data_IF_216725887810
#
_entry.id   IF_216725887810
#
_cell.length_a   1.000
_cell.length_b   1.000
_cell.length_c   1.000
_cell.angle_alpha   90.00
_cell.angle_beta   90.00
_cell.angle_gamma   90.00
#
_symmetry.space_group_name_H-M   'P 1'
#
loop_
_entity.id
_entity.type
_entity.pdbx_description
1 polymer ?
#
# COMPACT_ATOMS: atom_id res chain seq x y z
N UNK A 1 6.26 -14.68 -33.77
CA UNK A 1 4.98 -14.00 -34.68
C UNK A 1 4.24 -13.00 -34.20
N UNK A 2 3.74 -12.05 -34.40
CA UNK A 2 2.73 -11.08 -34.44
C UNK A 2 2.51 -10.18 -35.09
N UNK A 3 2.10 -9.61 -36.23
CA UNK A 3 1.62 -8.86 -36.69
C UNK A 3 1.50 -7.61 -36.41
N UNK A 4 2.44 -6.67 -37.45
CA UNK A 4 2.81 -4.91 -37.50
C UNK A 4 0.99 -4.29 -37.69
N UNK A 5 1.08 -3.22 -37.85
CA UNK A 5 0.25 -2.48 -38.70
C UNK A 5 0.76 -1.03 -38.38
N UNK A 6 1.25 -0.59 -40.12
CA UNK A 6 1.43 1.03 -39.88
C UNK A 6 0.42 1.57 -40.34
N UNK A 7 0.49 2.64 -39.91
CA UNK A 7 0.31 3.98 -40.70
C UNK A 7 0.69 5.03 -40.68
N UNK A 8 0.80 5.68 -42.34
CA UNK A 8 1.65 6.54 -42.31
C UNK A 8 0.96 7.89 -43.07
N UNK A 9 1.78 9.29 -42.27
CA UNK A 9 1.51 9.96 -43.12
C UNK A 9 0.19 10.63 -43.70
N UNK A 10 0.12 12.22 -43.62
CA UNK A 10 0.03 13.80 -44.47
C UNK A 10 -0.16 14.55 -43.28
N UNK A 11 0.87 15.82 -43.40
CA UNK A 11 1.66 16.32 -44.18
C UNK A 11 0.59 17.93 -43.33
N UNK A 12 1.40 18.98 -43.46
CA UNK A 12 1.96 20.04 -42.91
C UNK A 12 1.15 20.78 -43.76
N UNK A 13 -0.09 22.06 -43.55
CA UNK A 13 -0.25 23.26 -44.08
C UNK A 13 0.04 24.48 -43.00
N UNK A 14 1.25 25.21 -43.13
CA UNK A 14 1.21 26.32 -42.22
C UNK A 14 0.62 27.76 -42.76
N UNK A 15 -0.84 28.48 -42.18
CA UNK A 15 -0.82 29.43 -42.51
C UNK A 15 -0.97 30.52 -41.03
N UNK A 16 -0.07 31.71 -41.48
CA UNK A 16 0.04 32.52 -40.93
C UNK A 16 -1.22 33.56 -41.02
N UNK A 17 -1.74 33.99 -39.57
CA UNK A 17 -2.77 34.99 -39.80
C UNK A 17 -2.47 36.09 -38.26
N UNK A 18 -2.36 37.17 -39.09
CA UNK A 18 -1.93 38.44 -37.77
C UNK A 18 -2.72 38.51 -36.69
N UNK A 19 -2.25 39.43 -35.75
CA UNK A 19 -2.68 39.91 -34.48
C UNK A 19 -3.31 41.02 -34.48
N UNK A 20 -4.96 40.90 -34.31
CA UNK A 20 -5.40 41.91 -33.66
C UNK A 20 -6.55 41.52 -32.53
N UNK A 21 -5.95 42.25 -31.57
CA UNK A 21 -6.47 42.61 -30.10
C UNK A 21 -8.18 43.08 -30.42
N UNK A 22 -9.04 42.91 -29.76
CA UNK A 22 -10.28 44.19 -29.31
C UNK A 22 -10.43 44.07 -28.32
N UNK A 23 -10.01 45.29 -28.23
CA UNK A 23 -10.50 46.02 -27.27
C UNK A 23 -12.15 45.44 -26.29
N UNK A 24 -12.13 44.97 -25.23
CA UNK A 24 -13.54 45.16 -24.86
C UNK A 24 -14.41 46.59 -24.43
N UNK A 25 -15.52 46.84 -24.93
CA UNK A 25 -16.21 48.14 -24.99
C UNK A 25 -16.40 48.65 -23.03
N UNK A 26 -16.12 50.18 -22.90
CA UNK A 26 -16.29 50.33 -21.86
C UNK A 26 -17.57 50.80 -21.78
N UNK A 27 -18.24 49.61 -21.38
CA UNK A 27 -19.75 50.30 -20.84
C UNK A 27 -19.87 50.84 -19.23
N UNK A 28 -20.24 51.46 -19.43
CA UNK A 28 -20.69 52.54 -18.19
C UNK A 28 -22.00 51.50 -17.14
N UNK A 29 -21.89 51.11 -16.63
CA UNK A 29 -22.80 50.33 -15.72
C UNK A 29 -22.71 51.38 -13.97
N UNK A 30 -23.23 52.08 -14.37
CA UNK A 30 -23.88 52.87 -13.25
C UNK A 30 -25.38 52.78 -12.86
N UNK A 31 -25.30 51.24 -12.77
CA UNK A 31 -26.50 51.23 -11.55
C UNK A 31 -26.44 49.53 -11.56
N UNK A 32 -25.77 49.35 -10.77
CA UNK A 32 -25.67 48.30 -9.37
C UNK A 32 -27.13 48.34 -8.95
N UNK A 33 -27.79 47.19 -8.77
CA UNK A 33 -28.57 46.81 -7.51
C UNK A 33 -28.37 46.70 -6.51
N UNK A 34 -28.53 47.28 -5.11
CA UNK A 34 -28.01 47.25 -4.05
C UNK A 34 -27.95 45.23 -3.58
N UNK A 35 -27.09 45.08 -3.87
CA UNK A 35 -26.59 43.81 -3.12
C UNK A 35 -26.86 43.81 -1.63
N UNK A 36 -27.23 42.67 -0.90
CA UNK A 36 -27.82 43.29 0.38
C UNK A 36 -26.53 42.33 0.87
N UNK A 37 -25.79 43.27 2.34
CA UNK A 37 -24.85 43.15 2.81
C UNK A 37 -24.00 42.18 3.35
N UNK A 38 -24.72 40.86 3.27
CA UNK A 38 -24.32 39.78 3.46
C UNK A 38 -23.71 38.39 2.19
N UNK A 39 -23.46 39.42 1.13
CA UNK A 39 -22.64 39.03 -0.42
C UNK A 39 -21.04 39.56 0.00
N UNK A 40 -20.41 39.90 1.09
CA UNK A 40 -19.07 40.18 1.59
C UNK A 40 -19.11 39.15 2.63
N UNK A 41 -18.78 37.89 2.07
CA UNK A 41 -17.94 37.02 2.49
C UNK A 41 -16.47 36.69 2.07
N UNK A 42 -15.60 36.86 1.64
CA UNK A 42 -14.64 36.21 1.36
C UNK A 42 -14.48 34.97 2.10
N UNK A 43 -15.66 33.86 1.02
CA UNK A 43 -15.63 32.58 1.46
C UNK A 43 -14.57 31.68 0.67
N UNK A 44 -13.58 32.29 1.14
CA UNK A 44 -12.10 31.33 0.43
C UNK A 44 -12.11 30.12 1.22
N UNK A 45 -12.59 29.30 0.98
CA UNK A 45 -12.66 28.12 1.36
C UNK A 45 -11.01 27.81 1.57
N UNK A 46 -10.51 28.02 2.94
CA UNK A 46 -9.44 27.64 3.09
C UNK A 46 -8.88 26.08 2.51
N UNK A 47 -7.83 25.93 1.97
CA UNK A 47 -7.67 24.42 1.71
C UNK A 47 -7.84 23.19 2.39
N UNK A 48 -8.45 22.15 1.91
CA UNK A 48 -8.99 20.92 2.40
C UNK A 48 -7.17 21.16 3.99
N UNK A 49 -7.77 21.23 5.69
CA UNK A 49 -7.36 20.66 6.62
C UNK A 49 -5.46 20.42 6.18
N UNK A 50 -4.62 20.42 6.85
CA UNK A 50 -3.04 20.10 6.56
C UNK A 50 -3.33 18.35 7.46
N UNK A 51 -3.46 17.46 6.80
CA UNK A 51 -3.89 16.11 7.32
C UNK A 51 -2.75 15.67 8.42
N UNK A 52 -1.69 16.07 8.21
CA UNK A 52 -0.24 15.77 9.25
C UNK A 52 0.66 16.99 9.47
N UNK A 53 1.19 16.43 10.34
CA UNK A 53 2.52 17.36 10.93
C UNK A 53 3.46 17.03 11.09
N UNK A 54 4.90 17.29 10.74
CA UNK A 54 6.17 16.76 11.33
C UNK A 54 6.66 17.37 12.65
N UNK A 55 7.11 16.59 13.35
CA UNK A 55 7.74 17.04 14.42
C UNK A 55 8.71 16.16 15.41
N UNK A 56 9.27 16.51 16.00
CA UNK A 56 9.84 16.00 16.96
C UNK A 56 9.19 14.29 17.69
N UNK A 57 10.14 13.50 17.26
CA UNK A 57 9.55 11.84 18.13
C UNK A 57 10.78 11.49 18.83
N UNK A 58 10.21 11.12 20.17
CA UNK A 58 11.02 10.88 20.93
C UNK A 58 11.68 9.52 21.18
N UNK A 59 13.04 9.62 20.41
CA UNK A 59 14.23 8.33 20.29
C UNK A 59 14.04 7.93 18.85
N UNK A 60 13.10 8.97 18.03
CA UNK A 60 13.34 8.89 16.30
C UNK A 60 13.90 10.24 15.94
N UNK A 61 14.02 10.69 15.85
CA UNK A 61 14.02 12.24 15.62
C UNK A 61 12.95 13.15 15.35
N UNK A 62 12.78 13.16 13.92
CA UNK A 62 11.52 13.59 13.65
C UNK A 62 10.54 12.26 13.23
N UNK A 63 8.84 12.72 13.35
CA UNK A 63 8.06 12.01 13.05
C UNK A 63 7.05 12.38 12.63
N UNK A 64 6.11 12.23 11.69
CA UNK A 64 4.60 12.16 10.96
C UNK A 64 3.42 12.31 12.24
N UNK A 65 2.39 12.84 12.35
CA UNK A 65 1.37 13.12 13.42
C UNK A 65 0.52 13.24 12.88
N UNK A 66 -0.75 12.81 13.19
CA UNK A 66 -1.73 13.29 12.39
C UNK A 66 -2.49 14.56 12.87
N UNK A 67 -3.18 15.35 12.13
CA UNK A 67 -3.85 16.59 12.69
C UNK A 67 -5.13 16.47 12.96
N UNK A 68 -6.12 15.62 12.58
CA UNK A 68 -7.42 14.98 12.86
C UNK A 68 -7.30 13.64 12.78
N UNK A 69 -9.00 13.16 13.15
CA UNK A 69 -9.16 11.66 13.25
C UNK A 69 -8.95 11.45 11.82
N UNK A 70 -8.53 10.47 11.56
CA UNK A 70 -8.48 9.79 10.40
C UNK A 70 -9.04 8.14 9.69
N UNK A 71 -10.01 8.23 9.27
CA UNK A 71 -10.90 6.58 9.13
C UNK A 71 -10.18 6.02 7.96
N UNK A 72 -10.67 4.52 8.06
CA UNK A 72 -9.53 3.66 6.99
C UNK A 72 -9.82 3.77 5.78
N UNK A 73 -8.95 3.76 5.46
CA UNK A 73 -8.82 4.44 3.45
C UNK A 73 -8.40 5.76 3.14
N UNK A 74 -8.29 6.69 4.36
CA UNK A 74 -8.22 8.00 4.22
C UNK A 74 -6.63 8.45 3.68
N UNK A 75 -6.72 8.86 2.71
CA UNK A 75 -5.42 9.23 2.12
C UNK A 75 -4.34 10.54 2.51
N UNK A 76 -3.41 10.12 3.18
CA UNK A 76 -2.27 10.84 4.06
C UNK A 76 -1.34 11.38 3.12
N UNK A 77 -0.71 10.88 2.36
CA UNK A 77 0.49 11.53 1.52
C UNK A 77 -0.03 10.83 0.21
N UNK A 78 0.30 11.85 -0.81
CA UNK A 78 1.07 11.52 -2.32
C UNK A 78 1.86 12.44 -2.49
N UNK A 79 3.29 11.52 -3.28
CA UNK A 79 4.51 11.95 -3.28
C UNK A 79 4.91 10.86 -4.34
N UNK A 80 5.80 12.29 -5.26
CA UNK A 80 6.32 11.60 -6.32
C UNK A 80 7.75 11.70 -6.13
N UNK A 81 8.15 10.47 -6.56
CA UNK A 81 9.87 10.28 -6.68
C UNK A 81 10.88 11.62 -6.36
N UNK A 82 11.17 12.24 -5.77
CA UNK A 82 12.73 13.29 -6.11
C UNK A 82 13.59 12.62 -6.91
N UNK A 83 14.02 11.63 -6.93
CA UNK A 83 14.89 10.23 -7.52
C UNK A 83 14.17 8.81 -7.49
N UNK A 84 15.05 8.81 -9.05
CA UNK A 84 14.59 6.78 -9.32
C UNK A 84 15.73 6.51 -9.72
N UNK A 85 16.14 5.13 -9.57
CA UNK A 85 17.48 4.36 -10.10
C UNK A 85 16.60 3.08 -10.33
N UNK A 86 17.05 2.92 -11.86
CA UNK A 86 16.89 1.18 -11.96
C UNK A 86 17.89 0.47 -11.36
N UNK A 87 17.45 -0.75 -10.26
CA UNK A 87 18.75 -1.43 -9.74
C UNK A 87 19.49 -1.99 -10.11
N UNK A 88 20.82 -1.82 -10.02
CA UNK A 88 21.65 -2.85 -10.45
C UNK A 88 21.36 -4.11 -10.15
N UNK A 89 22.14 -4.98 -11.25
CA UNK A 89 22.20 -6.21 -11.28
C UNK A 89 22.46 -6.82 -9.70
N UNK A 90 22.43 -8.09 -9.49
CA UNK A 90 22.52 -8.51 -7.93
C UNK A 90 22.54 -9.96 -7.49
N UNK A 91 23.61 -10.63 -6.67
CA UNK A 91 23.12 -12.37 -6.31
C UNK A 91 22.36 -12.16 -5.23
N UNK A 92 21.35 -13.52 -5.56
CA UNK A 92 20.30 -13.47 -4.62
C UNK A 92 20.81 -13.69 -3.36
N UNK A 93 20.91 -12.88 -2.46
CA UNK A 93 20.63 -12.69 -1.09
C UNK A 93 22.06 -12.18 -0.35
N UNK A 94 22.77 -11.55 -1.52
CA UNK A 94 23.47 -10.44 -0.92
C UNK A 94 23.49 -9.13 -0.64
N UNK A 95 21.81 -8.76 -1.59
CA UNK A 95 21.35 -7.47 -1.69
C UNK A 95 22.39 -6.87 -2.51
N UNK A 96 21.82 -5.72 -3.13
CA UNK A 96 22.56 -4.50 -4.07
C UNK A 96 23.77 -4.59 -3.99
N UNK A 97 24.88 -3.95 -4.81
CA UNK A 97 26.28 -3.33 -4.70
C UNK A 97 25.93 -2.31 -4.45
N UNK A 98 26.30 -1.73 -3.18
CA UNK A 98 26.31 -0.45 -2.59
C UNK A 98 27.25 0.78 -3.32
N UNK A 99 28.29 0.42 -4.03
CA UNK A 99 28.93 1.15 -4.83
C UNK A 99 28.37 1.53 -6.09
N UNK A 100 27.43 0.69 -7.02
CA UNK A 100 27.06 0.21 -8.13
C UNK A 100 25.87 1.94 -7.56
N UNK A 101 24.92 1.18 -6.49
CA UNK A 101 23.47 2.04 -6.25
C UNK A 101 24.22 3.57 -5.89
N UNK A 102 25.81 3.88 -5.38
CA UNK A 102 25.71 5.08 -4.84
C UNK A 102 25.93 5.82 -6.59
N UNK A 103 26.57 5.55 -7.17
CA UNK A 103 26.94 6.27 -8.96
C UNK A 103 25.88 6.68 -9.45
N UNK A 104 24.90 5.59 -9.25
CA UNK A 104 23.73 5.72 -9.78
C UNK A 104 22.88 6.81 -9.17
N UNK A 105 22.76 6.77 -7.91
CA UNK A 105 21.99 7.67 -7.07
C UNK A 105 22.60 9.06 -7.20
N UNK A 106 24.12 9.57 -7.22
CA UNK A 106 24.80 10.32 -7.84
C UNK A 106 24.24 11.07 -8.95
N UNK A 107 24.26 10.31 -10.16
CA UNK A 107 23.88 10.63 -11.11
C UNK A 107 22.39 11.66 -11.28
N UNK A 108 21.95 11.55 -10.96
CA UNK A 108 20.41 11.34 -11.02
C UNK A 108 20.54 12.99 -9.66
N UNK A 109 20.86 12.90 -8.44
CA UNK A 109 20.95 13.75 -7.17
C UNK A 109 21.69 14.88 -8.42
N UNK A 110 22.79 14.86 -8.78
CA UNK A 110 23.26 16.27 -9.67
C UNK A 110 22.18 16.57 -10.55
N UNK A 111 21.05 16.20 -11.19
CA UNK A 111 20.16 16.55 -11.85
C UNK A 111 19.28 17.55 -11.47
N UNK A 112 18.90 17.03 -9.87
CA UNK A 112 18.40 17.90 -8.78
C UNK A 112 18.11 19.46 -8.99
N UNK A 113 17.18 20.36 -8.20
CA UNK A 113 17.58 21.50 -8.26
C UNK A 113 18.33 21.81 -6.49
N UNK A 114 18.67 22.56 -6.52
CA UNK A 114 19.80 22.93 -5.01
C UNK A 114 18.62 22.85 -3.88
N UNK A 115 17.40 23.04 -4.04
CA UNK A 115 16.33 22.76 -3.02
C UNK A 115 15.98 21.56 -2.74
N UNK A 116 15.74 20.77 -3.76
CA UNK A 116 15.68 19.08 -4.06
C UNK A 116 16.90 18.29 -3.64
N UNK A 117 17.99 19.09 -3.88
CA UNK A 117 19.27 18.80 -3.33
C UNK A 117 19.49 18.70 -1.79
N UNK A 118 19.17 19.85 -1.28
CA UNK A 118 18.63 20.22 0.20
C UNK A 118 17.77 18.89 0.84
N UNK A 119 16.40 18.72 0.41
CA UNK A 119 15.89 18.14 1.13
C UNK A 119 16.53 16.33 1.31
N UNK A 120 17.27 16.26 0.07
CA UNK A 120 17.23 14.78 -0.02
C UNK A 120 18.93 14.66 1.28
N UNK A 121 19.61 15.79 1.26
CA UNK A 121 20.10 15.74 2.29
C UNK A 121 20.00 15.87 3.67
N UNK A 122 18.70 16.42 4.12
CA UNK A 122 18.24 16.61 5.09
C UNK A 122 17.49 15.30 5.98
N UNK A 123 17.55 14.31 4.97
CA UNK A 123 17.03 12.80 5.47
C UNK A 123 17.92 12.09 6.02
N UNK A 124 17.16 12.17 7.70
CA UNK A 124 18.21 11.07 8.75
C UNK A 124 18.83 9.57 7.92
N UNK A 125 19.62 9.38 8.57
CA UNK A 125 20.20 8.32 7.70
C UNK A 125 21.25 7.30 8.67
N UNK A 126 21.88 5.97 8.69
CA UNK A 126 22.00 5.51 10.03
C UNK A 126 23.58 4.92 9.14
N UNK A 127 24.69 5.08 9.40
CA UNK A 127 25.64 4.37 8.92
C UNK A 127 26.66 3.62 10.71
N UNK A 128 27.17 2.52 9.96
CA UNK A 128 28.03 2.41 11.15
C UNK A 128 29.48 3.49 10.90
N UNK A 129 30.50 3.13 11.65
CA UNK A 129 32.19 4.05 11.39
C UNK A 129 32.55 3.28 10.30
N UNK A 130 32.01 2.20 10.06
CA UNK A 130 33.14 1.60 8.91
C UNK A 130 32.21 1.64 7.33
N UNK A 131 31.48 1.87 7.12
CA UNK A 131 30.36 2.37 6.38
C UNK A 131 30.40 4.04 5.89
N UNK A 132 30.44 4.55 7.09
CA UNK A 132 30.84 6.16 6.82
C UNK A 132 31.95 6.73 6.15
N UNK A 133 32.96 5.62 6.80
CA UNK A 133 34.89 5.80 6.01
C UNK A 133 34.81 5.03 4.63
N UNK A 134 33.68 4.31 3.92
CA UNK A 134 34.07 3.61 2.93
C UNK A 134 33.03 3.28 2.07
N UNK A 135 31.92 4.11 2.10
CA UNK A 135 30.32 4.05 1.55
C UNK A 135 29.83 5.73 1.09
N UNK A 136 29.68 6.14 -0.06
CA UNK A 136 28.80 7.50 -0.25
C UNK A 136 27.93 7.76 0.31
N UNK A 137 28.04 9.00 0.97
CA UNK A 137 26.69 9.25 1.87
C UNK A 137 25.06 9.37 1.08
N UNK A 138 25.72 9.54 0.54
CA UNK A 138 24.24 9.50 -0.86
C UNK A 138 23.77 8.43 -0.82
N UNK A 139 24.36 6.97 -1.31
CA UNK A 139 24.07 5.97 -1.08
C UNK A 139 23.49 5.07 0.11
N UNK A 140 24.47 6.23 1.34
CA UNK A 140 23.94 5.41 3.04
C UNK A 140 22.37 6.09 3.10
N UNK A 141 21.97 7.50 2.34
CA UNK A 141 20.45 8.06 2.73
C UNK A 141 19.47 6.89 1.93
N UNK A 142 20.21 6.91 0.64
CA UNK A 142 18.83 6.40 -0.18
C UNK A 142 18.90 4.85 0.29
N UNK A 143 19.66 3.93 0.63
CA UNK A 143 19.58 2.46 1.69
C UNK A 143 19.26 2.89 2.22
N UNK A 144 18.91 3.68 3.42
CA UNK A 144 17.54 4.26 4.55
C UNK A 144 16.54 4.54 4.23
N UNK A 145 15.85 5.06 3.33
CA UNK A 145 14.79 6.13 2.95
C UNK A 145 14.13 5.84 2.02
N UNK A 146 14.88 4.95 0.98
CA UNK A 146 14.07 4.66 -0.43
C UNK A 146 13.51 3.24 -0.64
N UNK A 147 12.49 3.28 -1.57
CA UNK A 147 11.00 2.16 -1.38
C UNK A 147 11.37 1.61 -2.76
N UNK A 148 10.94 0.48 -2.72
CA UNK A 148 10.68 -0.49 -4.36
C UNK A 148 9.79 0.20 -4.68
N UNK A 149 9.15 0.90 -5.89
CA UNK A 149 8.15 0.61 -6.77
C UNK A 149 8.21 -0.36 -7.40
N UNK A 150 7.91 -0.26 -8.61
CA UNK A 150 7.41 -1.80 -9.16
C UNK A 150 9.00 -2.61 -9.98
N UNK A 151 9.35 -2.07 -10.84
CA UNK A 151 10.45 -1.92 -11.63
C UNK A 151 11.77 -1.57 -11.40
N UNK A 152 11.77 -0.25 -10.44
CA UNK A 152 13.01 0.38 -9.85
C UNK A 152 12.93 1.30 -8.54
N UNK A 153 13.67 1.64 -7.77
CA UNK A 153 14.05 2.09 -6.48
C UNK A 153 13.61 3.25 -6.40
N UNK A 154 12.87 4.27 -5.73
CA UNK A 154 12.48 5.72 -5.70
C UNK A 154 12.47 5.95 -4.11
N UNK A 155 12.75 7.22 -4.31
CA UNK A 155 13.04 8.26 -3.06
C UNK A 155 12.31 9.23 -2.84
N UNK A 156 11.62 9.34 -1.33
CA UNK A 156 10.08 10.05 -1.26
C UNK A 156 10.55 10.72 -0.12
N UNK A 157 11.15 11.83 -0.25
CA UNK A 157 11.60 12.67 1.06
C UNK A 157 10.45 13.27 2.39
N UNK A 158 9.07 13.36 1.66
CA UNK A 158 8.22 13.40 2.91
C UNK A 158 7.68 11.99 3.57
N UNK A 159 7.10 11.08 2.72
CA UNK A 159 7.45 9.77 3.07
C UNK A 159 8.21 8.92 3.85
N UNK A 160 9.40 9.08 3.42
CA UNK A 160 10.93 9.20 4.21
C UNK A 160 10.59 9.19 5.67
N UNK A 161 9.91 10.52 5.89
CA UNK A 161 9.75 11.01 7.03
C UNK A 161 8.86 10.02 8.35
N UNK A 162 8.10 9.24 7.62
CA UNK A 162 6.90 8.20 8.27
C UNK A 162 8.08 7.36 9.14
N UNK A 163 7.73 7.06 10.85
CA UNK A 163 8.86 6.43 11.10
C UNK A 163 7.90 4.61 11.36
N UNK A 164 8.98 3.83 11.99
CA UNK A 164 8.30 2.66 12.09
C UNK A 164 7.84 1.74 12.77
N UNK A 165 6.81 1.08 12.70
CA UNK A 165 6.45 0.17 13.89
C UNK A 165 6.04 -1.25 13.14
N UNK A 166 6.27 -2.35 13.90
CA UNK A 166 5.77 -3.77 13.95
C UNK A 166 4.13 -3.84 13.89
N UNK A 167 3.64 -2.95 14.35
CA UNK A 167 1.56 -3.23 14.45
C UNK A 167 1.53 -1.36 13.90
N UNK A 168 1.96 -1.15 12.13
CA UNK A 168 1.70 -0.16 11.24
C UNK A 168 0.07 0.62 11.44
N UNK A 169 -0.04 1.65 11.69
CA UNK A 169 -1.69 2.28 11.57
C UNK A 169 -1.59 2.89 9.93
N UNK A 170 -0.60 2.82 9.25
CA UNK A 170 -0.45 3.17 7.78
C UNK A 170 -0.21 1.93 6.70
N UNK A 171 -0.49 2.00 5.51
CA UNK A 171 -0.03 1.27 4.64
C UNK A 171 0.23 2.15 3.10
N UNK A 172 1.08 1.30 2.34
CA UNK A 172 1.70 2.16 1.25
C UNK A 172 1.44 1.13 -0.27
N UNK A 173 1.51 1.89 -1.38
CA UNK A 173 1.28 1.39 -2.65
C UNK A 173 2.14 2.48 -3.38
N UNK A 174 2.99 1.62 -4.39
CA UNK A 174 3.04 2.42 -5.48
C UNK A 174 1.92 2.63 -6.90
N UNK A 175 1.82 3.99 -7.06
CA UNK A 175 0.44 3.87 -8.06
C UNK A 175 0.90 4.49 -9.69
N UNK A 176 1.33 3.70 -10.49
CA UNK A 176 1.97 3.61 -12.17
C UNK A 176 1.21 4.78 -12.62
N UNK A 177 0.19 5.03 -12.73
CA UNK A 177 -0.89 6.04 -13.26
C UNK A 177 -0.85 7.32 -12.66
N UNK A 178 -0.56 7.56 -11.31
CA UNK A 178 -0.48 9.02 -10.57
C UNK A 178 0.99 9.04 -10.99
N UNK A 179 2.05 7.64 -10.90
CA UNK A 179 3.62 8.28 -10.93
C UNK A 179 4.16 8.25 -9.20
N UNK A 180 2.98 8.03 -8.30
CA UNK A 180 3.38 8.58 -6.68
C UNK A 180 3.24 7.47 -6.03
N UNK A 181 4.05 7.33 -5.21
CA UNK A 181 3.47 6.46 -3.36
C UNK A 181 2.88 7.22 -3.38
N UNK A 182 1.65 6.47 -2.78
CA UNK A 182 0.47 7.09 -2.07
C UNK A 182 0.50 6.39 -0.10
N UNK A 183 0.33 6.98 0.42
CA UNK A 183 0.30 6.51 2.07
C UNK A 183 -1.50 6.68 2.58
N UNK A 184 -1.55 5.64 2.96
CA UNK A 184 -3.21 5.53 3.51
C UNK A 184 -3.47 4.60 4.66
N UNK A 185 -4.20 5.04 5.65
CA UNK A 185 -4.65 4.96 6.63
C UNK A 185 -5.11 3.36 6.93
N UNK A 186 -4.49 2.57 8.01
CA UNK A 186 -4.70 1.23 7.59
C UNK A 186 -5.78 0.71 8.68
N UNK A 187 -5.51 1.70 9.48
CA UNK A 187 -7.05 1.24 10.95
C UNK A 187 -7.14 3.09 10.98
N UNK A 188 -8.20 3.03 11.71
CA UNK A 188 -8.48 4.45 12.83
C UNK A 188 -7.17 5.18 13.34
N UNK A 189 -6.78 6.21 13.27
CA UNK A 189 -6.13 6.81 13.79
C UNK A 189 -6.68 8.08 14.54
N UNK A 190 -6.23 8.95 15.80
CA UNK A 190 -6.74 9.57 16.33
C UNK A 190 -6.27 10.84 16.21
N UNK A 191 -6.40 11.88 16.49
CA UNK A 191 -5.75 13.29 15.87
C UNK A 191 -4.58 13.33 17.12
N UNK A 192 -3.34 13.69 16.75
CA UNK A 192 -1.90 13.86 17.37
C UNK A 192 -1.21 12.51 17.55
N UNK A 193 -1.68 11.07 16.85
CA UNK A 193 -1.39 9.89 16.84
C UNK A 193 -0.17 10.05 16.12
N UNK A 194 1.00 8.98 16.26
CA UNK A 194 2.15 9.27 14.99
C UNK A 194 1.79 8.48 14.13
N UNK A 195 2.08 8.56 12.35
CA UNK A 195 1.83 7.69 11.18
C UNK A 195 2.96 6.87 11.16
N UNK A 196 2.93 5.45 11.01
CA UNK A 196 3.72 4.57 11.05
C UNK A 196 3.67 3.45 9.77
N UNK A 197 5.00 3.30 9.54
CA UNK A 197 4.76 1.94 8.43
C UNK A 197 5.84 0.40 8.69
N UNK A 198 5.38 -0.41 8.23
CA UNK A 198 6.81 -1.01 8.10
C UNK A 198 7.71 -1.25 7.56
N UNK A 199 9.24 -1.38 8.07
CA UNK A 199 10.66 -0.95 7.15
C UNK A 199 10.95 -2.89 6.88
N UNK A 200 10.23 -3.72 7.55
CA UNK A 200 10.83 -4.63 7.80
C UNK A 200 9.55 -5.86 7.69
N UNK A 201 9.78 -6.93 7.12
CA UNK A 201 8.70 -8.33 7.41
C UNK A 201 8.94 -8.01 8.41
N UNK A 202 7.16 -8.49 9.24
CA UNK A 202 6.86 -8.57 10.50
C UNK A 202 6.53 -9.78 10.84
N UNK A 203 6.78 -10.73 10.02
CA UNK A 203 6.43 -12.19 10.50
C UNK A 203 7.35 -13.19 10.86
N UNK A 204 8.42 -12.13 11.92
CA UNK A 204 9.18 -13.13 12.84
C UNK A 204 8.94 -12.65 13.93
N UNK A 205 9.97 -13.12 15.31
CA UNK A 205 9.97 -13.10 16.38
C UNK A 205 10.40 -12.01 16.90
N UNK A 206 10.72 -11.21 17.95
CA UNK A 206 10.95 -9.59 18.64
C UNK A 206 12.67 -9.36 17.91
N UNK A 207 13.54 -10.71 18.53
CA UNK A 207 14.65 -10.45 18.48
C UNK A 207 15.14 -10.33 16.82
N UNK A 208 14.81 -10.77 15.83
CA UNK A 208 14.98 -11.30 14.72
C UNK A 208 14.21 -9.64 14.24
N UNK A 209 13.52 -9.04 14.10
CA UNK A 209 12.67 -7.92 13.88
C UNK A 209 13.48 -7.02 14.60
N UNK A 210 14.31 -6.84 15.93
CA UNK A 210 15.04 -5.72 16.07
C UNK A 210 16.30 -5.91 15.33
N UNK A 211 16.90 -7.35 14.90
CA UNK A 211 17.86 -7.69 14.31
C UNK A 211 17.94 -6.74 12.78
N UNK A 212 16.82 -7.09 12.19
CA UNK A 212 16.65 -6.38 10.96
C UNK A 212 16.40 -4.59 10.87
N UNK A 213 16.32 -4.61 12.35
CA UNK A 213 16.40 -2.74 12.50
C UNK A 213 17.52 -1.93 12.73
N UNK A 214 18.30 -2.72 12.97
CA UNK A 214 19.59 -2.40 13.19
C UNK A 214 20.26 -1.52 12.46
N UNK A 215 20.01 -1.79 10.70
CA UNK A 215 20.47 -1.13 9.82
C UNK A 215 20.17 0.38 9.63
N UNK A 216 19.04 0.35 10.88
CA UNK A 216 18.15 2.23 11.08
C UNK A 216 18.88 2.79 12.35
N UNK A 217 19.55 2.15 12.97
CA UNK A 217 20.14 2.62 13.97
C UNK A 217 19.42 3.04 15.46
N UNK A 218 18.16 2.33 15.23
CA UNK A 218 17.39 2.57 16.52
C UNK A 218 16.56 1.23 17.29
N UNK A 219 16.60 1.08 18.26
CA UNK A 219 15.74 0.35 19.17
C UNK A 219 13.87 0.29 19.11
N UNK A 220 13.24 -0.82 18.25
CA UNK A 220 11.96 -0.35 18.21
C UNK A 220 11.16 -1.00 19.79
N UNK A 221 10.32 0.19 19.58
CA UNK A 221 9.69 0.82 21.13
C UNK A 221 8.33 0.28 20.99
N UNK A 222 8.15 0.03 19.73
CA UNK A 222 6.10 0.26 19.58
C UNK A 222 5.60 -1.23 20.26
N UNK A 223 4.31 -1.42 20.20
CA UNK A 223 3.56 -1.86 21.29
C UNK A 223 3.61 -2.95 21.63
N UNK A 224 4.07 -3.95 20.19
CA UNK A 224 4.40 -5.34 19.87
C UNK A 224 5.72 -5.73 20.49
N UNK A 225 6.51 -4.42 20.12
CA UNK A 225 8.00 -4.59 21.00
C UNK A 225 8.74 -4.15 22.34
N UNK A 226 7.48 -3.35 22.84
CA UNK A 226 7.17 -3.06 24.75
C UNK A 226 6.75 -4.07 25.13
N UNK A 227 5.86 -5.19 24.57
CA UNK A 227 5.04 -6.29 25.02
C UNK A 227 5.90 -7.11 26.03
N UNK A 228 5.72 -7.26 27.17
CA UNK A 228 6.45 -8.24 28.11
C UNK A 228 5.78 -9.51 28.36
N UNK A 229 7.08 -10.72 28.70
CA UNK A 229 6.54 -11.85 29.54
C UNK A 229 5.35 -12.56 28.42
N UNK A 230 4.61 -12.74 29.03
CA UNK A 230 3.52 -14.22 28.21
C UNK A 230 2.51 -13.48 26.83
N UNK A 231 2.77 -12.23 26.81
CA UNK A 231 2.01 -11.23 26.00
C UNK A 231 3.07 -11.24 24.70
N UNK A 232 4.28 -10.93 25.03
CA UNK A 232 5.22 -11.15 23.96
C UNK A 232 5.45 -12.28 23.43
N UNK A 233 5.59 -13.66 24.18
CA UNK A 233 5.76 -15.08 23.65
C UNK A 233 4.60 -15.27 22.94
N UNK A 234 3.35 -15.04 23.32
CA UNK A 234 2.06 -15.20 22.41
C UNK A 234 1.96 -13.81 21.08
N UNK A 235 2.56 -13.08 20.71
CA UNK A 235 2.87 -12.68 19.99
C UNK A 235 3.78 -12.77 18.78
N UNK A 236 5.05 -13.03 19.56
CA UNK A 236 5.54 -14.18 18.50
C UNK A 236 5.74 -15.14 17.99
N UNK A 237 4.80 -15.67 18.95
CA UNK A 237 4.64 -17.26 18.14
C UNK A 237 3.59 -17.19 17.27
N UNK A 238 2.62 -16.41 17.32
CA UNK A 238 1.31 -15.72 15.98
C UNK A 238 2.01 -15.08 15.20
N UNK A 239 3.12 -14.27 14.76
CA UNK A 239 4.10 -14.21 13.89
C UNK A 239 4.63 -15.65 13.47
N UNK A 240 4.99 -16.12 13.85
CA UNK A 240 5.71 -17.44 13.17
C UNK A 240 5.16 -18.01 12.82
N UNK A 241 4.07 -18.56 13.66
CA UNK A 241 2.76 -19.46 12.73
C UNK A 241 2.02 -18.82 11.54
N UNK A 242 1.68 -17.65 11.25
CA UNK A 242 1.29 -16.81 10.41
C UNK A 242 2.28 -16.90 9.29
N UNK A 243 3.81 -16.68 9.51
CA UNK A 243 4.79 -16.91 8.48
C UNK A 243 4.39 -18.40 8.10
N UNK A 244 4.47 -19.78 8.71
CA UNK A 244 4.18 -20.90 8.56
C UNK A 244 3.51 -21.25 7.41
N UNK A 245 1.72 -20.33 8.01
CA UNK A 245 0.79 -21.03 7.02
C UNK A 245 0.97 -20.25 5.80
N UNK A 246 1.48 -18.96 5.79
CA UNK A 246 1.54 -18.15 4.57
C UNK A 246 2.43 -19.21 3.41
N UNK A 247 3.18 -19.90 4.28
CA UNK A 247 4.34 -21.04 3.24
C UNK A 247 3.73 -22.17 2.95
N UNK A 248 3.12 -22.44 3.55
CA UNK A 248 2.14 -24.03 3.30
C UNK A 248 0.82 -23.74 2.67
N UNK A 249 0.34 -22.83 2.70
CA UNK A 249 -1.30 -22.24 1.86
C UNK A 249 -1.11 -21.64 0.42
N UNK A 250 0.15 -20.99 0.74
CA UNK A 250 0.22 -20.39 -0.63
C UNK A 250 0.55 -20.67 -2.14
N UNK A 251 1.42 -21.57 -1.94
CA UNK A 251 1.97 -22.54 -2.96
C UNK A 251 1.48 -23.80 -3.71
N UNK A 252 0.26 -23.64 -2.96
CA UNK A 252 -0.82 -25.11 -2.50
C UNK A 252 -2.73 -24.53 -3.33
N UNK A 253 -2.61 -23.01 -3.74
CA UNK A 253 -3.43 -22.43 -4.20
C UNK A 253 -3.83 -22.97 -5.57
N UNK A 254 -4.83 -23.64 -5.85
CA UNK A 254 -5.61 -24.04 -7.25
C UNK A 254 -7.31 -23.69 -6.93
N UNK A 255 -7.87 -23.21 -8.20
CA UNK A 255 -9.49 -23.86 -7.89
C UNK A 255 -10.03 -24.90 -8.29
N UNK A 256 -9.33 -25.62 -8.89
CA UNK A 256 -9.56 -26.86 -9.46
C UNK A 256 -9.79 -27.51 -8.44
N UNK A 257 -11.05 -28.39 -9.00
CA UNK A 257 -11.85 -29.63 -7.98
C UNK A 257 -10.92 -30.67 -7.29
N UNK A 258 -10.66 -30.82 -6.23
CA UNK A 258 -9.88 -32.45 -5.36
C UNK A 258 -10.80 -33.56 -6.10
N UNK A 259 -9.25 -34.19 -7.02
CA UNK A 259 -9.84 -35.32 -7.23
C UNK A 259 -9.22 -36.74 -6.40
N UNK A 260 -10.33 -37.32 -5.64
CA UNK A 260 -10.43 -38.55 -5.22
C UNK A 260 -10.62 -37.66 -3.48
N UNK A 261 -10.49 -38.72 -2.52
CA UNK A 261 -11.11 -38.86 -1.17
C UNK A 261 -9.47 -38.06 -0.28
N UNK A 262 -8.33 -38.71 -0.57
CA UNK A 262 -7.26 -37.72 -0.22
C UNK A 262 -7.37 -36.44 -0.26
N UNK A 263 -7.11 -36.43 -1.28
CA UNK A 263 -7.08 -34.74 -2.41
C UNK A 263 -8.46 -33.90 -1.17
N UNK A 264 -9.16 -34.56 -1.08
CA UNK A 264 -10.68 -34.09 -0.46
C UNK A 264 -10.27 -33.60 1.15
N UNK A 265 -9.68 -34.66 1.89
CA UNK A 265 -9.41 -34.38 2.74
C UNK A 265 -8.44 -33.31 3.11
N UNK A 266 -7.40 -33.30 2.66
CA UNK A 266 -6.33 -32.20 2.41
C UNK A 266 -6.97 -30.64 2.09
N UNK A 267 -7.71 -30.70 1.31
CA UNK A 267 -8.55 -29.49 0.89
C UNK A 267 -9.32 -28.87 1.65
N UNK A 268 -10.00 -29.83 2.52
CA UNK A 268 -11.07 -29.60 3.75
C UNK A 268 -9.99 -28.92 4.98
N UNK A 269 -8.88 -29.48 5.15
CA UNK A 269 -7.66 -29.25 5.76
C UNK A 269 -7.19 -27.75 5.50
N UNK A 270 -6.96 -27.57 4.44
CA UNK A 270 -6.41 -26.26 3.95
C UNK A 270 -7.27 -25.24 4.11
N UNK A 271 -8.67 -25.17 3.64
CA UNK A 271 -9.93 -24.72 4.15
C UNK A 271 -10.19 -24.15 5.43
N UNK A 272 -9.66 -24.93 6.94
CA UNK A 272 -10.10 -24.97 7.84
C UNK A 272 -8.80 -23.61 8.24
N UNK A 273 -7.59 -23.95 7.65
CA UNK A 273 -6.34 -23.43 8.33
C UNK A 273 -6.31 -22.19 7.61
N UNK A 274 -6.52 -22.22 6.66
CA UNK A 274 -6.72 -20.62 5.82
C UNK A 274 -7.72 -19.47 6.50
N UNK A 275 -8.53 -20.20 6.96
CA UNK A 275 -9.92 -19.27 7.55
C UNK A 275 -9.02 -18.79 9.26
N UNK A 276 -8.34 -19.58 9.64
CA UNK A 276 -7.58 -19.87 11.07
C UNK A 276 -6.58 -18.61 10.93
N UNK A 277 -5.84 -18.87 9.75
CA UNK A 277 -4.79 -17.46 9.26
C UNK A 277 -5.17 -16.80 9.52
N UNK A 278 -6.41 -16.12 8.37
CA UNK A 278 -6.83 -14.87 8.49
C UNK A 278 -7.07 -14.65 9.59
N UNK A 279 -7.48 -15.14 10.57
CA UNK A 279 -8.25 -14.22 11.83
C UNK A 279 -6.85 -14.34 13.10
N UNK A 280 -5.39 -15.30 12.72
CA UNK A 280 -4.50 -15.07 13.17
C UNK A 280 -3.67 -13.66 13.10
N UNK A 281 -4.18 -13.08 11.46
CA UNK A 281 -3.47 -11.69 10.74
C UNK A 281 -4.77 -10.68 11.64
N UNK A 282 -5.83 -11.33 11.63
CA UNK A 282 -6.78 -9.73 12.18
C UNK A 282 -6.16 -9.75 13.96
N UNK A 283 -6.17 -10.86 14.72
CA UNK A 283 -5.72 -11.22 16.27
C UNK A 283 -4.49 -10.34 16.28
N UNK A 284 -3.31 -10.67 15.40
CA UNK A 284 -2.16 -9.61 15.84
C UNK A 284 -2.32 -8.15 15.41
N UNK A 285 -3.18 -7.83 14.34
CA UNK A 285 -3.20 -6.14 13.67
C UNK A 285 -1.95 -5.85 12.71
N UNK A 286 -2.14 -7.25 11.68
CA UNK A 286 -1.10 -6.99 10.45
C UNK A 286 -1.60 -6.55 9.34
N UNK A 287 -2.36 -5.25 8.95
CA UNK A 287 -3.10 -4.87 8.07
C UNK A 287 -1.81 -5.22 6.77
N UNK A 288 -1.24 -4.81 6.45
CA UNK A 288 -0.25 -5.56 5.32
C UNK A 288 -0.58 -6.70 4.85
N UNK A 289 -0.78 -7.79 5.67
CA UNK A 289 -1.14 -8.99 5.27
C UNK A 289 -2.58 -9.03 5.17
N UNK A 290 -4.15 -8.59 5.15
CA UNK A 290 -5.17 -8.87 5.70
C UNK A 290 -5.49 -9.15 4.18
N UNK A 291 -5.20 -8.90 3.36
CA UNK A 291 -6.14 -9.20 1.84
C UNK A 291 -5.31 -10.31 1.40
N UNK A 292 -4.18 -10.69 1.64
CA UNK A 292 -3.25 -11.72 1.31
C UNK A 292 -3.89 -13.07 1.85
N UNK A 293 -4.20 -12.97 3.44
CA UNK A 293 -4.76 -14.14 4.07
C UNK A 293 -6.09 -14.03 3.75
N UNK A 294 -7.18 -13.40 3.26
CA UNK A 294 -8.34 -13.22 2.36
C UNK A 294 -8.53 -14.00 1.36
N UNK A 295 -7.47 -13.85 0.38
CA UNK A 295 -7.13 -14.58 -0.52
C UNK A 295 -6.93 -15.95 -0.69
N UNK A 296 -5.78 -16.08 0.51
CA UNK A 296 -5.77 -17.63 0.65
C UNK A 296 -7.11 -18.50 1.48
N UNK A 297 -7.48 -17.58 2.15
CA UNK A 297 -8.76 -18.89 2.50
C UNK A 297 -9.83 -19.14 1.54
N UNK A 298 -9.83 -17.88 0.99
CA UNK A 298 -11.43 -17.25 -0.64
C UNK A 298 -10.89 -18.70 -1.21
N UNK A 299 -9.80 -18.32 -1.53
CA UNK A 299 -9.37 -19.49 -2.85
C UNK A 299 -9.63 -21.28 -2.40
N UNK A 300 -9.21 -20.97 -0.62
CA UNK A 300 -9.42 -22.53 0.10
C UNK A 300 -10.32 -23.07 0.23
N UNK A 301 -11.52 -22.05 0.54
CA UNK A 301 -12.79 -22.53 0.74
C UNK A 301 -13.51 -22.90 -0.53
N UNK A 302 -13.60 -22.43 -1.69
CA UNK A 302 -13.93 -22.54 -3.26
C UNK A 302 -13.35 -23.78 -3.73
N UNK A 303 -12.18 -24.54 -3.57
CA UNK A 303 -11.78 -25.37 -4.05
C UNK A 303 -12.64 -26.70 -3.42
N UNK A 304 -12.95 -26.59 -2.22
CA UNK A 304 -14.40 -27.74 -1.75
C UNK A 304 -15.74 -27.37 -1.39
N UNK A 305 -15.86 -26.60 -2.49
CA UNK A 305 -16.99 -25.79 -2.86
C UNK A 305 -18.03 -24.86 -1.72
N UNK A 306 -17.52 -24.76 -0.73
CA UNK A 306 -17.78 -23.71 0.66
C UNK A 306 -18.16 -22.13 0.08
N UNK A 307 -19.01 -22.36 -0.65
CA UNK A 307 -19.46 -20.95 -1.69
C UNK A 307 -19.54 -19.75 -0.62
N UNK A 308 -20.00 -19.63 0.56
CA UNK A 308 -20.37 -18.79 1.37
C UNK A 308 -19.27 -18.26 1.54
N UNK A 309 -18.32 -18.83 2.57
CA UNK A 309 -16.86 -18.35 3.28
C UNK A 309 -15.97 -17.96 1.91
N UNK A 310 -16.23 -18.46 0.98
CA UNK A 310 -15.03 -17.87 -0.21
C UNK A 310 -15.72 -16.61 -0.62
N UNK A 311 -16.77 -16.62 -0.57
CA UNK A 311 -16.95 -15.48 -1.04
C UNK A 311 -16.97 -13.86 0.01
N UNK A 312 -17.47 -14.33 1.17
CA UNK A 312 -17.32 -13.46 2.18
C UNK A 312 -15.43 -13.05 2.00
N UNK A 313 -14.85 -13.72 2.38
CA UNK A 313 -13.27 -13.82 2.33
C UNK A 313 -12.65 -13.43 0.90
N UNK A 314 -13.07 -13.36 -0.21
CA UNK A 314 -13.08 -12.63 -1.62
C UNK A 314 -13.81 -11.10 -1.71
N UNK A 315 -14.39 -10.88 -0.74
CA UNK A 315 -14.91 -9.49 -0.58
C UNK A 315 -14.45 -8.77 0.37
N UNK A 316 -13.88 -9.66 1.21
CA UNK A 316 -13.09 -8.60 2.77
C UNK A 316 -11.55 -8.24 1.82
N UNK A 317 -11.11 -9.09 1.09
CA UNK A 317 -9.75 -8.89 -0.01
C UNK A 317 -10.37 -7.50 -0.78
N UNK A 318 -11.17 -7.86 -1.42
CA UNK A 318 -11.12 -6.78 -2.52
C UNK A 318 -11.50 -5.75 -1.86
N UNK A 319 -12.35 -5.51 -1.11
CA UNK A 319 -12.25 -3.90 -0.21
C UNK A 319 -11.19 -3.47 0.02
N UNK A 320 -9.90 -4.06 0.88
CA UNK A 320 -8.59 -3.68 0.80
C UNK A 320 -8.02 -3.45 -0.31
N UNK A 321 -8.52 -4.18 -1.40
CA UNK A 321 -7.44 -3.63 -2.65
C UNK A 321 -7.80 -2.55 -3.47
N UNK A 322 -9.41 -2.50 -3.61
CA UNK A 322 -10.03 -1.63 -4.47
C UNK A 322 -10.16 -0.06 -3.81
N UNK A 323 -9.55 -0.13 -2.34
CA UNK A 323 -9.16 0.90 -1.37
C UNK A 323 -8.01 1.53 -1.77
N UNK A 324 -7.21 0.70 -1.70
CA UNK A 324 -5.82 0.99 -1.74
C UNK A 324 -5.47 1.21 -3.39
N UNK A 325 -5.72 -0.15 -4.65
CA UNK A 325 -5.43 0.81 -5.84
C UNK A 325 -6.54 -0.05 -6.46
N UNK A 326 -7.79 1.24 -7.47
CA UNK A 326 -8.80 -0.07 -7.94
C UNK A 326 -8.79 -0.32 -9.13
N UNK A 327 -7.19 0.26 -9.52
CA UNK A 327 -6.83 -0.24 -11.40
C UNK A 327 -5.94 -1.43 -11.19
N UNK A 328 -5.18 -2.13 -10.04
CA UNK A 328 -4.34 -3.27 -9.84
C UNK A 328 -4.37 -4.66 -10.51
N UNK A 329 -4.15 -5.21 -10.72
CA UNK A 329 -4.42 -6.20 -11.34
C UNK A 329 -4.97 -7.22 -9.92
N UNK A 330 -4.52 -7.32 -8.88
CA UNK A 330 -5.07 -7.64 -7.57
C UNK A 330 -6.23 -7.44 -6.75
N UNK A 331 -6.71 -6.10 -7.55
CA UNK A 331 -7.68 -5.49 -6.65
C UNK A 331 -8.81 -6.74 -8.16
N UNK A 332 -8.57 -6.43 -9.66
CA UNK A 332 -9.16 -7.19 -10.69
C UNK A 332 -9.55 -8.29 -10.50
N UNK A 333 -8.61 -9.17 -9.99
CA UNK A 333 -8.44 -10.51 -9.34
C UNK A 333 -9.28 -10.56 -8.81
N UNK A 334 -9.40 -10.51 -7.30
CA UNK A 334 -10.11 -10.36 -5.99
C UNK A 334 -11.52 -9.95 -6.67
N UNK A 335 -11.86 -9.01 -7.11
CA UNK A 335 -13.38 -8.36 -8.24
C UNK A 335 -13.51 -9.52 -8.44
N UNK A 336 -13.00 -10.41 -9.16
CA UNK A 336 -13.55 -11.49 -10.22
C UNK A 336 -13.85 -12.77 -9.49
N UNK A 337 -13.07 -13.15 -8.21
CA UNK A 337 -13.40 -14.10 -7.66
C UNK A 337 -14.44 -14.05 -6.85
N UNK A 338 -14.35 -12.76 -6.38
CA UNK A 338 -15.81 -12.28 -5.51
C UNK A 338 -16.78 -12.35 -6.11
N UNK A 339 -17.08 -11.95 -7.38
CA UNK A 339 -18.36 -12.01 -8.28
C UNK A 339 -18.82 -13.54 -8.75
N UNK A 340 -17.74 -14.16 -9.08
CA UNK A 340 -17.81 -15.81 -9.43
C UNK A 340 -18.45 -16.25 -8.22
N UNK A 341 -17.52 -16.14 -6.81
CA UNK A 341 -17.99 -17.13 -5.53
C UNK A 341 -19.22 -16.18 -4.91
N UNK A 342 -19.88 -15.13 -5.45
CA UNK A 342 -21.38 -15.13 -4.73
C UNK A 342 -22.32 -15.35 -6.20
N UNK A 343 -21.62 -15.57 -6.97
CA UNK A 343 -23.08 -16.20 -8.48
C UNK A 343 -22.69 -18.00 -8.10
N UNK A 344 -21.79 -18.54 -7.55
CA UNK A 344 -21.99 -20.39 -7.46
C UNK A 344 -22.75 -20.21 -5.73
N UNK A 345 -22.77 -19.05 -4.88
CA UNK A 345 -23.30 -19.35 -3.84
C UNK A 345 -24.39 -19.16 -3.92
N UNK A 346 -25.36 -17.61 -4.81
CA UNK A 346 -26.53 -17.71 -5.28
C UNK A 346 -27.15 -19.29 -5.89
N UNK A 347 -26.77 -19.65 -7.09
CA UNK A 347 -26.77 -21.07 -7.85
C UNK A 347 -26.64 -22.00 -6.35
N UNK A 348 -26.24 -22.08 -5.25
CA UNK A 348 -26.82 -23.56 -4.24
C UNK A 348 -27.69 -22.98 -3.71
N UNK A 349 -27.77 -21.62 -3.26
CA UNK A 349 -29.37 -21.48 -2.66
C UNK A 349 -30.22 -21.62 -3.37
N UNK A 350 -30.30 -21.15 -4.74
CA UNK A 350 -31.66 -21.41 -5.81
C UNK A 350 -31.61 -22.72 -5.48
N UNK A 351 -30.81 -24.00 -5.89
CA UNK A 351 -30.54 -25.42 -6.55
C UNK A 351 -31.10 -26.30 -4.46
N UNK A 352 -30.72 -25.16 -3.81
CA UNK A 352 -31.14 -26.06 -2.28
C UNK A 352 -32.42 -25.77 -1.44
N UNK A 353 -33.26 -24.85 -2.24
CA UNK A 353 -34.62 -24.85 -1.89
C UNK A 353 -35.76 -26.13 -2.30
N UNK A 354 -35.75 -27.51 -1.97
CA UNK A 354 -37.34 -27.00 -2.74
C UNK A 354 -38.17 -27.17 -3.46
N UNK A 355 -38.40 -26.79 -4.43
CA UNK A 355 -39.76 -26.45 -4.91
C UNK A 355 -40.89 -27.02 -4.26
N UNK A 356 -41.34 -25.90 -3.19
CA UNK A 356 -42.95 -26.17 -2.55
C UNK A 356 -43.89 -26.87 -3.80
N UNK A 357 -44.25 -28.44 -3.14
CA UNK A 357 -45.05 -28.62 -3.85
C UNK A 357 -46.63 -28.14 -3.21
N UNK A 358 -47.00 -27.29 -4.25
CA UNK A 358 -48.32 -26.61 -3.68
C UNK A 358 -49.16 -28.26 -3.83
N UNK A 359 -49.88 -28.69 -3.15
CA UNK A 359 -50.74 -28.98 -2.68
C UNK A 359 -51.85 -28.84 -3.15
N UNK A 360 -52.55 -28.85 -4.24
CA UNK A 360 -53.94 -28.76 -4.90
C UNK A 360 -54.74 -29.90 -3.69
N UNK A 361 -55.47 -28.91 -2.58
CA UNK A 361 -56.63 -29.54 -1.93
C UNK A 361 -57.99 -29.94 -2.93
N UNK A 362 -58.54 -31.23 -3.07
CA UNK A 362 -59.80 -30.92 -3.70
C UNK A 362 -61.02 -31.17 -2.42
#
# INVERSE_FOLDING_TARGET
>A
MLPSVSFVLSSLLAATIAQSTPTPPTSDISSAPNFPSWHSSDYMCPGPPDVYAVRPSKGKGLGVFALHDLEIGDVVMREAPILKIDPPDYVRGTGYPMDAVAKLVRKEFETLSAADQEDVLSLTYHATPAEEATMDKLGIIFRTNAYNTDEQIGLFPKIARINHSCRPNTSYYWSKALNKRVVYASRAIRRGEELSVSYIGLLSGREERQKRLDRYGFTCTCEACSAAGAARQASDARRVRIHRGFGDLEPALTLDAPAGEAERSKARKHARESAHLAGLVEKEGLADYYAKAYRIAAISHARIAQWQPAAVFANKGYVLKHMEDPGSAWTAELYSLTASFVQSWESELKNGVPAGKGKAQK
#
